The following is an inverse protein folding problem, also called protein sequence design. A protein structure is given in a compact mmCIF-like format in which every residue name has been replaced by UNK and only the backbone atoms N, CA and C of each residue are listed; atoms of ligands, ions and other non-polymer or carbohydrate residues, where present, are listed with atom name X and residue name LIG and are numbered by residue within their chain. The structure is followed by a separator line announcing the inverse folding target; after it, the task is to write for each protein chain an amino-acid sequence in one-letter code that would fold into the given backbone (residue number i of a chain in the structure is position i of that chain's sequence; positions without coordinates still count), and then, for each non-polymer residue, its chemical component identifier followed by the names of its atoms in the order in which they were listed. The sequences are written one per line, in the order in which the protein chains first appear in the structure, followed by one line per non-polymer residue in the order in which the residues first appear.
data_IF_789479386727
#
_entry.id   IF_789479386727
#
_cell.length_a   1.000
_cell.length_b   1.000
_cell.length_c   1.000
_cell.angle_alpha   90.00
_cell.angle_beta   90.00
_cell.angle_gamma   90.00
#
_symmetry.space_group_name_H-M   'P 1'
#
loop_
_entity.id
_entity.type
_entity.pdbx_description
1 polymer ?
#
# COMPACT_ATOMS: atom_id res chain seq x y z
N UNK A 1 8.23 -11.21 -7.86
CA UNK A 1 8.81 -10.30 -7.03
C UNK A 1 9.58 -11.44 -5.82
N UNK A 2 9.16 -12.55 -5.83
CA UNK A 2 10.03 -13.16 -4.76
C UNK A 2 11.38 -12.98 -4.63
N UNK A 3 12.45 -12.34 -4.84
CA UNK A 3 13.80 -12.10 -5.42
C UNK A 3 14.03 -11.20 -3.97
N UNK A 4 13.12 -10.49 -3.50
CA UNK A 4 13.57 -9.24 -2.45
C UNK A 4 12.96 -10.04 -0.99
N UNK A 5 13.52 -9.94 0.13
CA UNK A 5 13.42 -10.43 1.66
C UNK A 5 12.72 -9.13 2.45
N UNK A 6 11.70 -10.22 3.14
CA UNK A 6 10.63 -9.33 3.91
C UNK A 6 9.76 -8.45 2.67
N UNK A 7 9.26 -8.45 1.54
CA UNK A 7 8.74 -7.85 0.79
C UNK A 7 7.23 -9.42 0.52
N UNK A 8 6.25 -8.80 0.88
CA UNK A 8 4.83 -9.61 0.56
C UNK A 8 4.02 -8.84 -0.43
N UNK A 9 4.07 -9.44 -1.99
CA UNK A 9 3.23 -8.79 -2.75
C UNK A 9 1.76 -8.82 -2.75
N UNK A 10 1.57 -7.77 -2.72
CA UNK A 10 0.02 -7.89 -2.71
C UNK A 10 -0.90 -7.09 -4.18
N UNK A 11 -2.15 -8.16 -4.72
CA UNK A 11 -2.72 -7.99 -6.18
C UNK A 11 -3.91 -6.47 -5.25
N UNK A 12 -3.81 -5.51 -6.05
CA UNK A 12 -4.88 -4.35 -5.98
C UNK A 12 -5.97 -4.59 -7.17
N UNK A 13 -6.67 -5.31 -7.45
CA UNK A 13 -7.18 -5.67 -8.13
C UNK A 13 -8.59 -4.63 -8.74
N UNK A 14 -8.86 -3.19 -7.32
CA UNK A 14 -10.27 -2.65 -8.04
C UNK A 14 -9.33 -1.51 -9.06
N UNK A 15 -10.58 -0.65 -10.01
CA UNK A 15 -11.13 0.11 -10.88
C UNK A 15 -9.50 1.55 -9.68
N UNK A 16 -8.81 1.82 -10.66
CA UNK A 16 -7.98 3.06 -9.71
C UNK A 16 -8.97 4.00 -10.25
N UNK A 17 -8.94 4.84 -8.70
CA UNK A 17 -9.64 6.59 -8.91
C UNK A 17 -9.18 7.62 -9.71
N UNK A 18 -9.96 8.34 -10.42
CA UNK A 18 -9.68 9.68 -11.18
C UNK A 18 -8.42 10.56 -9.67
N UNK A 19 -8.99 10.66 -9.03
CA UNK A 19 -8.81 11.26 -7.32
C UNK A 19 -7.06 10.56 -7.30
N UNK A 20 -6.00 10.68 -7.87
CA UNK A 20 -4.84 10.22 -7.10
C UNK A 20 -4.32 9.88 -6.12
N UNK A 21 -5.24 10.77 -4.91
CA UNK A 21 -4.58 10.89 -3.62
C UNK A 21 -5.18 9.60 -3.18
N UNK A 22 -6.55 9.75 -3.84
CA UNK A 22 -7.82 9.33 -2.99
C UNK A 22 -7.34 7.50 -3.37
N UNK A 23 -6.65 7.59 -4.78
CA UNK A 23 -6.43 5.94 -4.82
C UNK A 23 -4.95 5.63 -4.54
N UNK A 24 -4.73 6.55 -3.70
CA UNK A 24 -3.39 6.05 -2.61
C UNK A 24 -4.53 5.55 -1.78
N UNK A 25 -5.18 6.19 -0.93
CA UNK A 25 -5.47 6.22 0.92
C UNK A 25 -6.26 4.69 0.52
N UNK A 26 -6.87 4.48 -0.42
CA UNK A 26 -7.68 3.05 -0.71
C UNK A 26 -6.66 2.03 -1.10
N UNK A 27 -5.29 2.06 -1.62
CA UNK A 27 -4.33 0.79 -1.83
C UNK A 27 -4.07 0.76 -0.36
N UNK A 28 -3.50 1.95 0.60
CA UNK A 28 -3.12 1.74 1.31
C UNK A 28 -4.05 0.83 2.44
N UNK A 29 -4.91 1.64 2.74
CA UNK A 29 -6.37 0.63 3.15
C UNK A 29 -6.32 -0.69 2.89
N UNK A 30 -6.10 -0.74 2.12
CA UNK A 30 -6.12 -2.54 1.49
C UNK A 30 -4.82 -3.46 2.18
N UNK A 31 -3.59 -2.76 1.82
CA UNK A 31 -2.40 -3.20 2.00
C UNK A 31 -2.61 -3.26 3.89
N UNK A 32 -3.40 -2.43 4.62
CA UNK A 32 -3.54 -2.49 5.97
C UNK A 32 -4.38 -3.82 6.09
N UNK A 33 -5.49 -4.11 5.81
CA UNK A 33 -6.26 -5.07 5.88
C UNK A 33 -6.16 -6.51 5.18
N UNK A 34 -5.52 -6.36 4.43
CA UNK A 34 -4.67 -7.27 4.30
C UNK A 34 -3.35 -8.16 5.21
N UNK A 35 -2.56 -7.01 5.52
CA UNK A 35 -1.70 -7.28 6.87
C UNK A 35 -2.45 -7.45 7.97
N UNK A 36 -3.17 -7.07 8.37
CA UNK A 36 -4.42 -7.23 9.50
C UNK A 36 -4.76 -8.79 9.45
N UNK A 37 -5.43 -9.30 8.47
CA UNK A 37 -5.90 -10.91 8.00
C UNK A 37 -4.93 -11.35 8.46
N UNK A 38 -3.87 -11.45 7.45
CA UNK A 38 -2.31 -12.74 8.20
C UNK A 38 -1.70 -12.31 9.32
N UNK A 39 -2.11 -11.00 9.84
CA UNK A 39 -1.26 -11.02 11.37
C UNK A 39 0.32 -10.77 11.45
N UNK A 40 0.21 -9.66 10.36
CA UNK A 40 1.41 -8.86 10.50
C UNK A 40 1.48 -7.78 11.09
N UNK A 41 -0.14 -6.81 11.04
CA UNK A 41 -0.69 -5.97 11.90
C UNK A 41 -1.56 -6.14 12.72
N UNK A 42 -1.20 -5.33 13.97
CA UNK A 42 -2.53 -5.21 15.27
C UNK A 42 -2.83 -4.48 15.07
N UNK A 43 -3.63 -4.07 15.74
CA UNK A 43 -4.20 -2.94 16.08
C UNK A 43 -3.44 -1.71 17.02
N UNK A 44 -3.46 -0.75 16.75
CA UNK A 44 -2.61 0.35 17.42
C UNK A 44 -0.87 0.32 17.01
N UNK A 45 -0.94 -0.95 16.01
CA UNK A 45 0.58 -0.55 15.19
C UNK A 45 1.17 0.20 15.22
N UNK A 46 2.16 0.78 15.13
CA UNK A 46 2.47 2.13 14.28
C UNK A 46 3.51 1.68 12.86
N UNK A 47 2.51 1.90 11.69
CA UNK A 47 2.92 1.84 10.19
C UNK A 47 3.75 3.13 9.71
N UNK A 48 4.70 2.64 8.88
CA UNK A 48 5.28 3.56 8.04
C UNK A 48 4.78 3.29 6.71
N UNK A 49 4.01 4.19 5.86
CA UNK A 49 3.51 4.20 4.26
C UNK A 49 4.70 5.13 3.78
N UNK A 50 5.25 4.47 2.87
CA UNK A 50 6.21 5.39 1.40
C UNK A 50 5.15 5.60 0.61
N UNK A 51 4.84 6.54 0.15
CA UNK A 51 4.27 6.83 -1.15
C UNK A 51 5.24 8.24 -1.89
N UNK A 52 4.44 8.12 -2.88
CA UNK A 52 4.79 9.51 -4.05
C UNK A 52 4.05 10.44 -3.29
N UNK A 53 5.06 11.97 -4.02
CA UNK A 53 4.32 13.10 -4.36
C UNK A 53 3.25 13.68 -5.01
N UNK A 54 3.42 12.88 -6.30
CA UNK A 54 2.29 13.58 -7.42
C UNK A 54 1.97 12.22 -8.13
N UNK A 55 1.15 12.09 -9.33
CA UNK A 55 0.89 11.27 -9.86
C UNK A 55 2.03 11.10 -11.37
N UNK A 56 2.60 9.82 -11.45
CA UNK A 56 3.57 10.06 -12.35
C UNK A 56 4.76 8.77 -11.90
N UNK A 57 5.63 8.56 -12.60
CA UNK A 57 6.43 7.40 -12.50
C UNK A 57 7.73 7.85 -11.71
N UNK A 58 8.77 7.22 -11.02
CA UNK A 58 10.00 8.09 -10.41
C UNK A 58 10.04 9.28 -9.20
N UNK A 59 8.76 9.01 -8.09
CA UNK A 59 8.73 10.06 -7.33
C UNK A 59 8.00 9.77 -6.17
N UNK A 60 9.15 9.42 -5.55
CA UNK A 60 8.80 8.95 -3.98
C UNK A 60 10.31 8.94 -3.51
N UNK A 61 9.31 9.77 -2.38
CA UNK A 61 10.64 10.54 -1.49
C UNK A 61 10.45 9.98 -0.39
#
# INVERSE_FOLDING_TARGET
MLLYRGVHPLLYSEQKNEDWKADIDLRVAFGMKEGQARGFIKSSDLLIIITGWSKGRNKTI
#
